data_IF_412879948829
#
_entry.id   IF_412879948829
#
_cell.length_a   1.000
_cell.length_b   1.000
_cell.length_c   1.000
_cell.angle_alpha   90.00
_cell.angle_beta   90.00
_cell.angle_gamma   90.00
#
_symmetry.space_group_name_H-M   'P 1'
#
loop_
_entity.id
_entity.type
_entity.pdbx_description
1 polymer ?
#
# COMPACT_ATOMS: atom_id res chain seq x y z
N UNK A 1 -16.94 5.01 -2.80
CA UNK A 1 -16.02 6.24 -2.19
C UNK A 1 -16.54 7.39 -3.23
N UNK A 2 -16.82 8.36 -2.21
CA UNK A 2 -17.07 9.77 -2.63
C UNK A 2 -15.92 10.83 -2.22
N UNK A 3 -15.16 11.49 -2.97
CA UNK A 3 -13.97 12.64 -2.44
C UNK A 3 -15.08 14.05 -2.51
N UNK A 4 -14.07 14.66 -1.26
CA UNK A 4 -14.77 16.17 -1.31
C UNK A 4 -13.27 17.26 -1.02
N UNK A 5 -13.28 17.88 -1.58
CA UNK A 5 -11.87 18.74 -1.71
C UNK A 5 -12.21 20.58 -1.48
N UNK A 6 -11.86 21.24 -0.88
CA UNK A 6 -11.75 21.71 0.13
C UNK A 6 -10.52 22.76 0.38
N UNK A 7 -10.64 24.06 -0.27
CA UNK A 7 -9.52 25.20 0.79
C UNK A 7 -9.76 25.13 2.35
N UNK A 8 -8.38 25.61 2.54
CA UNK A 8 -8.27 26.10 4.13
C UNK A 8 -9.38 26.89 4.83
N UNK A 9 -9.80 27.39 4.07
CA UNK A 9 -11.16 28.15 4.52
C UNK A 9 -12.22 27.33 4.15
N UNK A 10 -12.34 27.23 3.24
CA UNK A 10 -13.94 26.26 3.54
C UNK A 10 -14.00 24.94 4.20
N UNK A 11 -12.57 24.70 4.71
CA UNK A 11 -12.34 23.39 6.04
C UNK A 11 -12.53 23.92 7.22
N UNK A 12 -12.94 24.61 7.30
CA UNK A 12 -12.95 25.81 8.83
C UNK A 12 -14.44 26.14 9.28
N UNK A 13 -15.30 26.17 7.99
CA UNK A 13 -16.34 26.07 7.90
C UNK A 13 -16.68 24.56 7.96
N UNK A 14 -16.66 24.16 7.77
CA UNK A 14 -17.00 22.58 8.08
C UNK A 14 -17.09 21.79 9.65
N UNK A 15 -17.94 22.09 10.08
CA UNK A 15 -18.42 21.65 11.97
C UNK A 15 -18.09 20.20 12.16
N UNK A 16 -17.57 19.86 12.94
CA UNK A 16 -17.20 18.52 13.88
C UNK A 16 -18.43 17.41 13.93
N UNK A 17 -18.02 16.60 13.76
CA UNK A 17 -19.09 15.55 14.67
C UNK A 17 -19.26 15.66 16.62
N UNK A 18 -20.26 15.60 17.10
CA UNK A 18 -20.03 15.50 18.37
C UNK A 18 -19.40 13.85 19.00
N UNK A 19 -18.48 13.95 20.38
CA UNK A 19 -17.62 13.06 20.56
C UNK A 19 -18.36 11.67 20.59
N UNK A 20 -19.80 11.77 20.73
CA UNK A 20 -20.11 9.97 20.88
C UNK A 20 -20.87 9.82 19.46
N UNK A 21 -20.79 10.57 18.66
CA UNK A 21 -20.78 10.19 16.88
C UNK A 21 -19.43 9.89 16.37
N UNK A 22 -18.38 10.22 16.69
CA UNK A 22 -16.77 10.31 16.56
C UNK A 22 -16.66 8.41 17.08
N UNK A 23 -17.19 8.70 18.83
CA UNK A 23 -16.64 7.56 19.11
C UNK A 23 -17.30 6.05 18.33
N UNK A 24 -18.44 6.67 18.23
CA UNK A 24 -19.75 4.92 17.14
C UNK A 24 -19.03 4.44 15.81
N UNK A 25 -18.48 6.07 14.95
CA UNK A 25 -17.74 5.64 13.79
C UNK A 25 -16.35 5.18 14.38
N UNK A 26 -15.81 5.34 14.82
CA UNK A 26 -14.28 4.92 15.27
C UNK A 26 -14.37 3.20 15.63
N UNK A 27 -15.42 3.11 16.36
CA UNK A 27 -15.46 1.83 16.69
C UNK A 27 -15.73 0.70 15.61
N UNK A 28 -16.56 1.20 14.70
CA UNK A 28 -16.96 0.64 13.53
C UNK A 28 -15.70 -0.02 12.94
N UNK A 29 -15.27 1.49 12.56
CA UNK A 29 -13.93 1.52 11.34
C UNK A 29 -12.50 1.33 12.10
N UNK A 30 -12.07 0.98 12.85
CA UNK A 30 -11.10 0.49 13.62
C UNK A 30 -10.59 -0.83 13.49
N UNK A 31 -11.42 -2.14 13.58
CA UNK A 31 -11.22 -3.04 13.51
C UNK A 31 -10.57 -3.07 12.01
N UNK A 32 -11.13 -2.73 10.48
CA UNK A 32 -11.01 -2.71 9.64
C UNK A 32 -9.79 -2.11 9.14
N UNK A 33 -9.66 -1.08 9.61
CA UNK A 33 -8.17 -0.14 9.05
C UNK A 33 -7.05 -0.93 10.11
N UNK A 34 -7.37 -1.48 11.39
CA UNK A 34 -6.24 -2.36 11.57
C UNK A 34 -5.60 -3.75 11.22
N UNK A 35 -6.54 -4.10 10.08
CA UNK A 35 -6.74 -5.26 9.17
C UNK A 35 -5.80 -4.67 7.91
N UNK A 36 -6.37 -3.69 7.38
CA UNK A 36 -5.27 -2.70 6.56
C UNK A 36 -3.62 -3.26 6.26
N UNK A 37 -3.41 -2.20 8.14
CA UNK A 37 -2.17 -2.34 8.49
C UNK A 37 -1.96 -3.92 8.53
N UNK A 38 -1.98 -4.61 8.82
CA UNK A 38 -1.63 -5.93 9.58
C UNK A 38 -1.31 -6.51 8.01
N UNK A 39 -2.07 -6.41 7.22
CA UNK A 39 -2.02 -7.51 5.86
C UNK A 39 -0.68 -6.50 4.57
N UNK A 40 -0.89 -5.48 5.04
CA UNK A 40 -0.02 -4.31 4.35
C UNK A 40 1.38 -4.81 4.87
N UNK A 41 1.47 -4.89 5.62
CA UNK A 41 2.89 -5.26 6.42
C UNK A 41 3.35 -7.11 6.19
N UNK A 42 2.28 -7.45 5.92
CA UNK A 42 2.49 -8.86 5.35
C UNK A 42 3.03 -8.68 4.31
N UNK A 43 2.28 -8.10 3.24
CA UNK A 43 2.56 -7.63 1.61
C UNK A 43 4.20 -7.08 1.74
N UNK A 44 4.41 -6.10 2.32
CA UNK A 44 5.79 -5.98 2.26
C UNK A 44 6.80 -7.02 3.08
N UNK A 45 6.65 -7.58 4.04
CA UNK A 45 7.40 -8.81 4.47
C UNK A 45 7.40 -9.72 3.25
N UNK A 46 6.54 -9.83 2.34
CA UNK A 46 6.34 -11.09 1.21
C UNK A 46 7.16 -9.93 0.12
N UNK A 47 7.36 -8.75 -0.10
CA UNK A 47 8.51 -8.38 -1.10
C UNK A 47 10.07 -8.45 -0.56
N UNK A 48 9.86 -7.97 0.61
CA UNK A 48 10.92 -8.53 1.14
C UNK A 48 11.46 -9.84 1.25
N UNK A 49 10.88 -10.55 1.50
CA UNK A 49 11.50 -12.22 1.19
C UNK A 49 11.64 -12.29 -0.23
N UNK A 50 11.26 -11.64 -1.53
CA UNK A 50 11.26 -11.92 -2.80
C UNK A 50 12.79 -11.15 -3.21
N UNK A 51 13.12 -10.24 -2.51
CA UNK A 51 13.97 -9.31 -2.69
C UNK A 51 15.62 -10.43 -1.83
N UNK A 52 15.32 -11.03 -0.58
CA UNK A 52 16.56 -11.92 -0.12
C UNK A 52 16.50 -13.21 -1.13
N UNK A 53 15.61 -13.80 -1.99
CA UNK A 53 15.72 -15.07 -3.01
C UNK A 53 15.96 -14.63 -4.04
N UNK A 54 16.25 -13.54 -4.69
CA UNK A 54 16.81 -12.96 -5.92
C UNK A 54 18.25 -12.57 -5.58
N UNK A 55 18.64 -11.94 -4.36
CA UNK A 55 19.72 -10.82 -4.26
C UNK A 55 20.92 -12.16 -3.28
N UNK A 56 20.45 -13.12 -2.79
CA UNK A 56 20.69 -13.85 -1.96
C UNK A 56 20.36 -15.31 -2.00
N UNK A 57 20.96 -16.55 -2.09
CA UNK A 57 20.68 -17.92 -1.70
C UNK A 57 21.60 -18.39 -0.74
N UNK A 58 21.95 -17.65 0.41
CA UNK A 58 21.93 -18.01 1.85
C UNK A 58 21.83 -17.19 3.08
N UNK A 59 21.38 -17.71 3.52
CA UNK A 59 20.58 -17.29 5.01
C UNK A 59 21.24 -16.47 5.69
N UNK A 60 22.81 -16.72 5.94
CA UNK A 60 23.61 -16.03 6.78
C UNK A 60 23.91 -14.66 6.35
N UNK A 61 23.50 -14.79 4.74
CA UNK A 61 23.54 -12.86 4.17
C UNK A 61 22.64 -12.33 4.46
N UNK A 62 21.73 -12.86 4.21
CA UNK A 62 20.22 -12.54 4.45
C UNK A 62 19.59 -10.95 5.56
N UNK A 63 20.46 -11.80 6.64
CA UNK A 63 20.69 -10.69 8.14
C UNK A 63 21.20 -9.45 7.44
N UNK A 64 22.54 -9.23 6.60
CA UNK A 64 22.65 -7.95 5.90
C UNK A 64 21.84 -7.18 5.39
N UNK A 65 21.12 -7.90 4.28
CA UNK A 65 20.24 -7.60 3.47
C UNK A 65 19.19 -7.24 4.62
N UNK A 66 18.52 -7.34 5.48
CA UNK A 66 17.52 -7.30 6.53
C UNK A 66 17.97 -5.96 6.79
N UNK A 67 19.28 -5.31 7.62
CA UNK A 67 19.66 -4.26 7.74
C UNK A 67 19.74 -3.20 7.13
N UNK A 68 19.66 -3.68 5.57
CA UNK A 68 19.13 -2.33 4.76
C UNK A 68 18.12 -2.07 4.47
N UNK A 69 17.02 -3.61 4.52
CA UNK A 69 15.78 -3.76 4.10
C UNK A 69 14.61 -2.53 5.05
N UNK A 70 14.87 -2.91 6.67
CA UNK A 70 14.38 -2.20 7.77
C UNK A 70 14.53 -1.20 7.12
N UNK A 71 15.13 0.01 6.82
CA UNK A 71 15.83 1.10 6.73
C UNK A 71 14.82 2.02 5.62
N UNK A 72 14.53 0.86 4.48
CA UNK A 72 13.53 0.92 3.10
C UNK A 72 12.19 1.59 3.23
N UNK A 73 11.48 2.35 3.23
CA UNK A 73 10.57 2.48 2.56
C UNK A 73 9.78 1.21 2.01
N UNK A 74 8.32 1.11 1.89
CA UNK A 74 7.62 -0.31 0.70
C UNK A 74 7.90 0.26 -0.30
N UNK A 75 8.09 1.72 -0.97
CA UNK A 75 7.79 2.09 -2.38
C UNK A 75 9.30 1.58 -2.92
N UNK A 76 10.13 1.46 -2.07
CA UNK A 76 11.65 1.87 -2.20
C UNK A 76 12.07 0.45 -2.49
N UNK A 77 11.50 -0.59 -1.96
CA UNK A 77 11.87 -1.97 -1.70
C UNK A 77 10.78 -2.63 -3.15
N UNK A 78 9.76 -2.02 -3.12
CA UNK A 78 9.12 -2.36 -4.47
C UNK A 78 9.56 -2.14 -5.92
N UNK A 79 10.21 -1.08 -5.87
CA UNK A 79 10.89 -0.65 -6.61
C UNK A 79 11.83 -1.24 -7.10
N UNK A 80 12.74 -1.59 -6.07
CA UNK A 80 14.29 -2.51 -6.02
C UNK A 80 13.88 -3.94 -6.88
N UNK A 81 12.34 -4.26 -6.41
CA UNK A 81 12.20 -5.78 -6.49
C UNK A 81 11.53 -5.59 -8.07
N UNK A 82 11.12 -4.85 -8.64
CA UNK A 82 10.62 -4.75 -9.89
C UNK A 82 12.08 -4.46 -11.06
N UNK A 83 12.82 -4.09 -10.68
CA UNK A 83 14.13 -3.57 -11.17
C UNK A 83 14.90 -4.74 -11.20
N UNK A 84 14.56 -5.47 -10.26
CA UNK A 84 15.72 -6.66 -10.02
C UNK A 84 15.03 -7.96 -11.00
N UNK A 85 13.27 -8.30 -10.49
CA UNK A 85 13.00 -9.04 -11.69
C UNK A 85 13.11 -8.38 -13.32
N UNK A 86 13.15 -7.17 -13.46
CA UNK A 86 13.36 -6.89 -15.00
C UNK A 86 14.62 -7.15 -15.27
N UNK A 87 15.52 -7.32 -14.46
CA UNK A 87 17.07 -7.63 -14.72
C UNK A 87 16.99 -8.88 -15.20
N UNK A 88 16.75 -9.97 -14.20
CA UNK A 88 16.45 -11.14 -14.12
C UNK A 88 15.52 -11.94 -15.91
N UNK A 89 14.65 -11.03 -15.94
CA UNK A 89 13.83 -11.47 -17.15
C UNK A 89 14.55 -11.26 -18.30
N UNK A 90 15.35 -10.15 -18.14
CA UNK A 90 16.09 -9.62 -19.63
C UNK A 90 17.52 -10.79 -19.76
N UNK A 91 18.33 -11.00 -18.53
CA UNK A 91 19.62 -11.55 -18.12
C UNK A 91 19.54 -12.98 -18.92
N UNK A 92 17.98 -13.64 -18.45
CA UNK A 92 18.20 -14.92 -17.92
C UNK A 92 16.94 -15.14 -19.26
N UNK A 93 16.63 -14.27 -20.10
CA UNK A 93 15.83 -14.83 -21.31
C UNK A 93 14.62 -15.95 -20.94
N UNK A 94 14.08 -14.99 -19.58
CA UNK A 94 13.03 -15.60 -18.85
C UNK A 94 11.25 -15.66 -19.95
N UNK A 95 10.28 -16.29 -19.83
CA UNK A 95 9.13 -16.03 -20.37
C UNK A 95 8.19 -15.22 -20.21
N UNK A 96 8.30 -14.82 -18.66
CA UNK A 96 7.40 -13.21 -18.57
C UNK A 96 7.61 -12.19 -18.78
N UNK A 97 6.73 -11.97 -19.80
CA UNK A 97 6.81 -10.21 -20.07
C UNK A 97 7.07 -9.09 -19.33
N UNK A 98 7.30 -7.91 -20.08
CA UNK A 98 7.38 -6.70 -19.45
C UNK A 98 6.11 -5.98 -19.09
N UNK A 99 5.53 -6.75 -19.78
CA UNK A 99 3.56 -6.28 -19.51
C UNK A 99 2.98 -6.81 -17.76
N UNK A 100 3.69 -7.97 -17.51
CA UNK A 100 2.91 -8.83 -16.47
C UNK A 100 4.10 -8.24 -15.71
N UNK A 101 5.18 -7.44 -15.61
CA UNK A 101 5.98 -7.02 -14.45
C UNK A 101 5.45 -5.45 -14.05
N UNK A 102 5.15 -5.15 -15.24
CA UNK A 102 4.26 -3.22 -15.35
C UNK A 102 3.05 -3.95 -14.54
N UNK A 103 2.28 -4.64 -14.56
CA UNK A 103 1.22 -4.43 -13.91
C UNK A 103 1.13 -4.68 -12.57
N UNK A 104 2.08 -5.87 -11.92
CA UNK A 104 2.33 -6.14 -10.24
C UNK A 104 2.90 -4.48 -9.78
N UNK A 105 3.97 -4.00 -10.81
CA UNK A 105 4.61 -2.69 -10.48
C UNK A 105 2.95 -1.41 -9.69
N UNK A 106 2.12 -1.45 -11.03
CA UNK A 106 0.97 -0.79 -10.25
C UNK A 106 0.20 -1.52 -9.29
N UNK A 107 0.41 -2.53 -9.60
CA UNK A 107 -0.38 -3.39 -7.82
C UNK A 107 -0.13 -2.53 -6.77
N UNK A 108 1.48 -3.00 -6.54
CA UNK A 108 2.15 -2.33 -5.24
C UNK A 108 2.07 -1.02 -4.92
N UNK A 109 2.43 0.13 -6.09
CA UNK A 109 1.71 1.54 -6.39
C UNK A 109 0.44 1.60 -5.30
N UNK A 110 -0.05 0.93 -6.11
CA UNK A 110 -2.05 0.83 -5.65
C UNK A 110 -2.12 0.64 -4.26
N UNK A 111 -1.45 -0.68 -3.69
CA UNK A 111 -1.46 -0.91 -2.17
C UNK A 111 -0.82 0.17 -1.33
N UNK A 112 0.03 0.97 -1.62
CA UNK A 112 1.04 1.73 -0.96
C UNK A 112 0.28 3.03 -0.92
N UNK A 113 -0.74 3.52 -1.78
CA UNK A 113 -1.58 4.63 -1.79
C UNK A 113 -2.88 4.12 -1.11
N UNK A 114 -3.67 3.07 -1.11
CA UNK A 114 -4.86 2.69 0.53
C UNK A 114 -4.29 2.81 1.25
N UNK A 115 -3.29 2.40 2.05
CA UNK A 115 -2.80 1.67 3.14
C UNK A 115 -2.26 3.39 3.52
N UNK A 116 -1.32 4.65 2.67
CA UNK A 116 -0.99 5.83 3.15
C UNK A 116 -2.31 6.51 2.99
N UNK A 117 -3.86 6.53 2.78
CA UNK A 117 -4.97 7.19 3.18
C UNK A 117 -5.16 7.01 4.13
N UNK A 118 -5.60 5.63 4.88
CA UNK A 118 -5.97 5.27 6.02
C UNK A 118 -4.67 5.70 7.15
N UNK A 119 -3.37 5.30 7.43
CA UNK A 119 -2.65 5.82 7.82
C UNK A 119 -2.07 6.96 8.52
N UNK A 120 -2.56 7.82 7.13
CA UNK A 120 -2.31 9.32 7.16
C UNK A 120 -3.99 9.97 7.51
N UNK A 121 -5.31 9.58 7.46
CA UNK A 121 -6.29 10.03 7.75
C UNK A 121 -6.73 10.45 9.19
N UNK A 122 -6.76 11.87 9.35
CA UNK A 122 -7.16 12.80 10.50
C UNK A 122 -8.48 12.41 10.75
N UNK A 123 -8.03 11.04 11.58
CA UNK A 123 -9.67 10.01 12.40
C UNK A 123 -10.59 10.69 13.28
N UNK A 124 -9.54 11.43 14.38
CA UNK A 124 -10.24 12.42 15.11
C UNK A 124 -11.08 13.61 15.08
N UNK A 125 -10.36 14.39 13.43
CA UNK A 125 -10.69 15.25 13.02
C UNK A 125 -12.44 15.26 12.02
N UNK A 126 -12.82 14.14 12.66
CA UNK A 126 -14.19 13.66 11.85
C UNK A 126 -14.98 15.19 12.26
N UNK A 127 -15.83 15.48 10.01
CA UNK A 127 -16.56 16.27 9.97
C UNK A 127 -18.04 15.48 9.88
N UNK A 128 -18.50 16.76 10.00
CA UNK A 128 -20.31 16.44 9.87
C UNK A 128 -20.21 15.96 8.00
N UNK A 129 -20.99 14.84 7.91
CA UNK A 129 -21.41 13.88 6.87
C UNK A 129 -20.27 12.65 6.50
N UNK A 130 -19.43 12.84 8.02
CA UNK A 130 -18.67 11.07 8.15
C UNK A 130 -17.63 11.53 7.06
N UNK A 131 -17.02 12.92 6.98
CA UNK A 131 -15.61 13.11 5.88
C UNK A 131 -14.27 13.06 7.04
N UNK A 132 -13.51 12.48 7.03
CA UNK A 132 -12.17 12.53 7.13
C UNK A 132 -10.73 13.21 6.39
N UNK A 133 -10.52 14.04 6.49
CA UNK A 133 -9.27 14.96 5.78
C UNK A 133 -8.29 13.92 5.60
N UNK A 134 -8.68 13.40 4.44
CA UNK A 134 -6.82 12.17 3.86
C UNK A 134 -5.56 12.80 3.26
N UNK A 135 -5.53 14.14 2.60
CA UNK A 135 -4.35 15.03 2.67
C UNK A 135 -4.17 16.22 2.40
N UNK A 136 -3.19 16.76 2.42
CA UNK A 136 -3.18 18.46 2.30
C UNK A 136 -2.50 18.37 1.32
N UNK A 137 -2.63 19.45 0.03
CA UNK A 137 -1.82 19.48 -0.92
C UNK A 137 -1.68 21.26 -1.35
N UNK A 138 -0.18 21.77 -1.49
CA UNK A 138 0.19 23.12 -1.19
C UNK A 138 -0.20 22.96 -2.92
N UNK A 139 -0.44 24.30 -3.67
CA UNK A 139 -1.12 23.78 -4.54
C UNK A 139 -0.87 25.98 -5.20
N UNK A 140 -0.42 26.38 -6.19
CA UNK A 140 0.00 28.20 -6.47
C UNK A 140 -1.46 28.78 -6.32
N UNK A 141 -2.17 28.52 -5.64
CA UNK A 141 -3.23 29.19 -5.11
C UNK A 141 -3.72 29.14 -3.64
N UNK A 142 -3.23 28.43 -3.29
CA UNK A 142 -3.16 28.17 -1.56
C UNK A 142 -2.79 26.26 -1.24
N UNK A 143 -3.17 26.16 0.19
CA UNK A 143 -3.66 25.07 0.19
C UNK A 143 -5.38 24.35 0.22
N UNK A 144 -4.82 23.09 -0.80
CA UNK A 144 -6.26 21.99 -0.90
C UNK A 144 -6.29 20.65 0.03
N UNK A 145 -7.06 20.74 1.03
CA UNK A 145 -7.31 19.58 1.47
C UNK A 145 -8.37 18.39 0.83
N UNK A 146 -8.25 17.22 0.78
CA UNK A 146 -8.57 16.25 0.42
C UNK A 146 -9.63 15.37 1.61
N UNK A 147 -10.90 15.49 1.54
CA UNK A 147 -11.66 14.64 2.84
C UNK A 147 -12.24 13.56 1.78
N UNK A 148 -12.52 12.36 2.41
CA UNK A 148 -12.93 11.25 2.25
C UNK A 148 -14.39 10.71 3.02
N UNK A 149 -15.24 10.11 2.40
CA UNK A 149 -15.86 9.18 3.65
C UNK A 149 -15.48 7.80 3.32
N UNK A 150 -15.24 7.57 4.41
CA UNK A 150 -14.81 5.83 4.31
C UNK A 150 -16.44 5.06 5.01
N UNK A 151 -16.81 3.84 4.34
CA UNK A 151 -17.83 3.18 5.36
C UNK A 151 -16.80 1.78 5.57
N UNK A 152 -17.63 0.69 6.24
CA UNK A 152 -16.90 -0.58 6.44
C UNK A 152 -16.53 -0.78 4.86
N UNK A 153 -17.88 -1.50 4.16
CA UNK A 153 -17.35 -2.28 2.88
C UNK A 153 -16.57 -1.56 2.35
N UNK A 154 -16.42 -0.45 2.17
CA UNK A 154 -15.24 0.71 1.28
C UNK A 154 -14.21 0.07 1.35
N UNK A 155 -13.15 0.05 3.20
CA UNK A 155 -12.42 -0.67 3.81
C UNK A 155 -12.14 -2.13 3.52
N UNK A 156 -13.31 -2.61 3.76
CA UNK A 156 -12.88 -4.19 3.49
C UNK A 156 -12.61 -4.74 2.07
N UNK A 157 -13.33 -3.75 1.41
CA UNK A 157 -12.59 -4.26 -0.29
C UNK A 157 -11.18 -3.44 -0.84
N UNK A 158 -10.92 -2.66 0.24
CA UNK A 158 -9.21 -2.52 0.11
C UNK A 158 -8.60 -3.21 1.15
N UNK A 159 -9.24 -4.32 1.93
CA UNK A 159 -8.44 -5.28 2.87
C UNK A 159 -7.87 -6.33 1.62
N UNK A 160 -8.96 -7.03 1.07
CA UNK A 160 -9.13 -7.69 0.04
C UNK A 160 -8.07 -7.70 -1.10
N UNK A 161 -8.03 -6.02 -1.74
CA UNK A 161 -7.44 -6.25 -2.83
C UNK A 161 -5.83 -6.54 -2.11
N UNK A 162 -5.70 -5.76 -0.91
CA UNK A 162 -3.87 -6.01 -0.29
C UNK A 162 -3.55 -7.18 -0.26
N UNK A 163 -5.07 -8.15 0.46
CA UNK A 163 -4.63 -9.72 0.74
C UNK A 163 -4.56 -10.03 -0.91
N UNK A 164 -4.97 -9.85 -1.91
CA UNK A 164 -4.90 -10.66 -3.17
C UNK A 164 -3.65 -10.34 -4.17
N UNK A 165 -3.44 -8.81 -3.95
CA UNK A 165 -2.18 -8.45 -3.96
C UNK A 165 -0.76 -8.79 -3.57
N UNK A 166 -0.63 -9.36 -2.08
CA UNK A 166 0.27 -10.26 -1.82
C UNK A 166 0.21 -11.56 -1.88
N UNK A 167 -1.06 -12.05 -2.48
CA UNK A 167 -0.43 -13.18 -3.41
C UNK A 167 -0.30 -13.47 -4.77
N UNK A 168 -0.52 -12.24 -5.25
CA UNK A 168 -0.66 -11.99 -6.47
C UNK A 168 1.18 -12.04 -6.67
N UNK A 169 1.81 -11.05 -5.77
CA UNK A 169 3.14 -11.04 -5.85
C UNK A 169 3.72 -12.18 -5.31
N UNK A 170 3.78 -13.08 -4.63
CA UNK A 170 4.21 -13.77 -4.31
C UNK A 170 4.18 -15.62 -5.80
N UNK A 171 3.33 -15.47 -5.99
CA UNK A 171 3.22 -16.33 -7.45
C UNK A 171 3.75 -16.27 -8.34
N UNK A 172 3.41 -14.38 -8.90
CA UNK A 172 4.66 -14.25 -9.21
C UNK A 172 5.88 -14.39 -9.39
N UNK A 173 6.58 -14.00 -7.97
CA UNK A 173 7.71 -14.52 -7.95
C UNK A 173 8.38 -16.37 -8.14
N UNK A 174 7.49 -16.76 -7.83
CA UNK A 174 7.55 -18.27 -7.89
C UNK A 174 7.88 -18.88 -9.44
N UNK A 175 6.77 -18.41 -10.03
CA UNK A 175 7.13 -18.34 -11.60
C UNK A 175 7.98 -18.37 -12.23
N UNK A 176 8.66 -16.58 -11.47
CA UNK A 176 10.00 -16.46 -12.17
C UNK A 176 10.88 -17.25 -11.69
N UNK A 177 11.15 -18.03 -10.50
CA UNK A 177 11.90 -18.62 -9.85
C UNK A 177 11.68 -20.54 -10.59
N UNK A 178 10.41 -20.78 -10.87
CA UNK A 178 10.52 -21.84 -12.01
C UNK A 178 10.93 -21.67 -13.37
N UNK A 179 11.07 -20.59 -13.75
CA UNK A 179 11.25 -20.28 -15.36
C UNK A 179 13.23 -20.64 -14.83
N UNK A 180 13.46 -19.50 -14.21
CA UNK A 180 15.28 -19.54 -13.47
C UNK A 180 15.74 -20.99 -13.41
N UNK A 181 15.14 -21.83 -12.71
CA UNK A 181 15.74 -22.70 -12.24
C UNK A 181 14.83 -24.54 -13.37
N UNK A 182 13.98 -24.32 -14.06
CA UNK A 182 13.72 -24.91 -14.38
C UNK A 182 12.70 -26.31 -13.82
N UNK A 183 11.95 -25.92 -12.98
CA UNK A 183 11.61 -26.21 -11.67
C UNK A 183 9.75 -27.10 -12.10
N UNK A 184 9.34 -26.98 -13.60
CA UNK A 184 8.44 -27.42 -14.42
C UNK A 184 8.23 -28.23 -15.08
#
# INVERSE_FOLDING_TARGET
MREHHHTTREAEELEYVEEEELADYLAELAPHIGWVVILFNSLEDTVATCLRELMLHDPYQDERLDVFLAEMLFSAKSRALINLWGQTIVDCGLKTTPQQLTAIEKLLVECGKRRNEYAHADWLGLKQGQIVKVKSQSQKRGIVHRYKRFAAADVEEDVAFIEGARDTVYEFHERLLDQLYGRA
#
